data_IF_553990598774
#
_entry.id   IF_553990598774
#
_cell.length_a   1.000
_cell.length_b   1.000
_cell.length_c   1.000
_cell.angle_alpha   90.00
_cell.angle_beta   90.00
_cell.angle_gamma   90.00
#
_symmetry.space_group_name_H-M   'P 1'
#
loop_
_entity.id
_entity.type
_entity.pdbx_description
1 polymer ?
#
# COMPACT_ATOMS: atom_id res chain seq x y z
N UNK A 1 -4.25 34.39 9.30
CA UNK A 1 -4.07 33.28 9.69
C UNK A 1 -2.76 32.62 8.86
N UNK A 2 -1.49 32.64 9.24
CA UNK A 2 -0.46 31.91 8.96
C UNK A 2 -0.88 30.38 8.60
N UNK A 3 -0.62 30.19 7.26
CA UNK A 3 0.12 28.76 6.93
C UNK A 3 0.81 28.73 7.91
N UNK A 4 1.17 26.94 8.35
CA UNK A 4 2.44 26.58 8.76
C UNK A 4 2.97 26.10 8.03
N UNK A 5 4.30 26.89 8.03
CA UNK A 5 5.42 26.56 6.92
C UNK A 5 5.86 25.72 7.61
N UNK A 6 6.23 24.10 7.44
CA UNK A 6 6.55 23.05 8.15
C UNK A 6 8.38 23.58 7.68
N UNK A 7 9.32 23.54 9.26
CA UNK A 7 10.57 23.59 9.09
C UNK A 7 11.27 22.55 8.58
N UNK A 8 11.69 22.47 7.52
CA UNK A 8 12.83 21.49 6.97
C UNK A 8 13.84 21.39 7.74
N UNK A 9 14.14 20.24 8.43
CA UNK A 9 15.04 19.99 9.21
C UNK A 9 15.90 19.25 8.45
N UNK A 10 16.50 19.20 7.42
CA UNK A 10 17.91 18.33 7.11
C UNK A 10 18.88 18.07 7.29
N UNK A 11 19.37 18.90 8.92
CA UNK A 11 20.59 18.79 9.32
C UNK A 11 20.78 17.47 10.42
N UNK A 12 19.13 17.30 10.50
CA UNK A 12 19.07 16.19 11.72
C UNK A 12 18.07 15.06 10.95
N UNK A 13 17.98 14.99 9.63
CA UNK A 13 17.06 14.46 9.19
C UNK A 13 17.55 12.84 8.34
N UNK A 14 17.56 11.75 8.66
CA UNK A 14 18.23 10.65 7.99
C UNK A 14 17.13 9.82 7.26
N UNK A 15 17.21 10.02 5.81
CA UNK A 15 16.65 8.98 4.72
C UNK A 15 16.53 7.75 4.92
N UNK A 16 15.75 6.99 5.17
CA UNK A 16 15.99 5.75 5.33
C UNK A 16 14.75 5.20 4.25
N UNK A 17 15.49 4.09 3.04
CA UNK A 17 14.66 3.65 1.76
C UNK A 17 15.04 2.58 1.38
N UNK A 18 14.56 2.06 0.42
CA UNK A 18 14.93 0.31 -0.10
C UNK A 18 14.50 0.30 -1.43
N UNK A 19 14.64 -0.61 -2.24
CA UNK A 19 14.09 -0.97 -3.37
C UNK A 19 13.07 -1.97 -3.42
N UNK A 20 12.32 -2.43 -2.02
CA UNK A 20 11.53 -3.07 -1.64
C UNK A 20 10.12 -2.61 -2.91
N UNK A 21 9.77 -1.42 -2.76
CA UNK A 21 8.34 -0.70 -3.06
C UNK A 21 8.31 -0.41 -4.40
N UNK A 22 9.18 1.14 -4.28
CA UNK A 22 9.35 2.45 -5.48
C UNK A 22 9.37 1.19 -6.80
N UNK A 23 10.60 0.18 -6.66
CA UNK A 23 10.80 -0.72 -7.85
C UNK A 23 10.61 -1.99 -7.89
N UNK A 24 9.32 -2.13 -7.06
CA UNK A 24 8.52 -3.77 -6.77
C UNK A 24 9.58 -4.94 -6.80
N UNK A 25 10.94 -4.49 -6.00
CA UNK A 25 12.18 -5.37 -5.61
C UNK A 25 11.71 -6.10 -3.88
N UNK A 26 10.59 -6.32 -3.77
CA UNK A 26 10.66 -6.89 -2.29
C UNK A 26 11.69 -7.81 -1.41
N UNK A 27 11.93 -8.66 -2.70
CA UNK A 27 12.31 -9.95 -2.42
C UNK A 27 14.13 -9.38 -2.17
N UNK A 28 14.12 -8.53 -2.91
CA UNK A 28 16.04 -7.81 -2.71
C UNK A 28 16.63 -7.83 -2.15
N UNK A 29 15.88 -7.53 -0.57
CA UNK A 29 16.63 -7.05 0.40
C UNK A 29 17.23 -5.97 0.61
N UNK A 30 17.10 -5.21 -0.49
CA UNK A 30 18.34 -3.82 -0.48
C UNK A 30 17.37 -2.57 0.18
N UNK A 31 18.25 -1.85 1.55
CA UNK A 31 17.59 -0.63 1.84
C UNK A 31 18.93 0.16 2.09
N UNK A 32 19.02 1.10 2.22
CA UNK A 32 20.45 2.47 2.42
C UNK A 32 19.68 3.56 3.56
N UNK A 33 20.66 4.17 3.57
CA UNK A 33 20.53 5.25 5.05
C UNK A 33 21.34 6.22 4.25
N UNK A 34 20.65 7.51 4.05
CA UNK A 34 21.47 8.91 3.76
C UNK A 34 21.78 9.63 5.42
N UNK A 35 22.54 10.15 5.42
CA UNK A 35 23.11 10.69 6.73
C UNK A 35 23.45 12.64 6.32
N UNK A 36 22.80 12.89 7.03
CA UNK A 36 23.70 14.80 6.65
C UNK A 36 24.89 14.47 7.37
N UNK A 37 25.61 15.36 7.12
CA UNK A 37 27.30 15.42 7.66
C UNK A 37 27.10 15.62 9.20
N UNK A 38 26.10 16.36 9.67
CA UNK A 38 26.09 16.58 11.15
C UNK A 38 25.85 15.84 11.98
N UNK A 39 25.11 14.39 10.88
CA UNK A 39 24.86 13.07 12.00
C UNK A 39 26.17 11.87 11.44
N UNK A 40 27.36 12.69 11.58
CA UNK A 40 28.49 11.59 10.79
C UNK A 40 28.63 10.45 12.10
N UNK A 41 28.96 10.96 13.30
CA UNK A 41 29.07 9.97 14.36
C UNK A 41 28.43 9.04 14.80
N UNK A 42 26.82 9.66 14.15
CA UNK A 42 25.95 8.35 14.69
C UNK A 42 26.03 7.60 13.43
N UNK A 43 25.72 7.81 12.23
CA UNK A 43 26.63 7.05 10.92
C UNK A 43 27.42 5.96 10.86
N UNK A 44 28.58 6.08 11.96
CA UNK A 44 29.67 5.71 12.40
C UNK A 44 29.09 4.56 13.14
N UNK A 45 28.42 4.64 14.19
CA UNK A 45 28.28 3.71 15.26
C UNK A 45 27.18 3.12 14.87
N UNK A 46 26.20 3.50 14.03
CA UNK A 46 25.37 2.15 13.37
C UNK A 46 25.99 1.37 12.28
N UNK A 47 27.04 1.84 11.24
CA UNK A 47 27.71 0.92 10.40
C UNK A 47 28.37 0.29 11.44
N UNK A 48 29.41 0.56 13.11
CA UNK A 48 29.85 -0.48 13.31
C UNK A 48 29.16 -1.50 13.67
N UNK A 49 28.33 -0.86 14.43
CA UNK A 49 26.73 -2.32 14.89
C UNK A 49 26.08 -3.28 13.98
N UNK A 50 25.90 -2.64 12.93
CA UNK A 50 25.94 -3.40 11.45
C UNK A 50 26.79 -4.50 11.08
N UNK A 51 27.88 -3.99 11.35
CA UNK A 51 29.05 -4.87 10.59
C UNK A 51 29.21 -6.64 12.16
N UNK A 52 28.97 -6.16 13.39
CA UNK A 52 28.64 -6.65 13.89
C UNK A 52 27.28 -7.94 13.98
N UNK A 53 26.61 -7.12 13.32
CA UNK A 53 24.83 -8.04 13.07
C UNK A 53 24.99 -8.99 12.01
N UNK A 54 25.36 -8.40 10.72
CA UNK A 54 25.61 -9.31 9.43
C UNK A 54 26.10 -8.27 9.02
N UNK A 55 27.04 -8.86 8.09
CA UNK A 55 28.49 -8.21 6.85
C UNK A 55 28.23 -7.59 6.15
N UNK A 56 26.92 -7.92 5.03
CA UNK A 56 27.07 -7.20 3.99
C UNK A 56 25.35 -7.54 3.41
N UNK A 57 25.18 -6.20 2.69
CA UNK A 57 24.06 -6.85 1.31
C UNK A 57 24.50 -7.21 0.41
N UNK A 58 23.80 -8.15 -0.30
CA UNK A 58 23.95 -9.12 -1.40
C UNK A 58 24.71 -8.78 -2.60
N UNK A 59 25.65 -8.53 -2.89
CA UNK A 59 26.80 -7.94 -3.86
C UNK A 59 26.00 -7.76 -5.40
N UNK A 60 25.60 -8.81 -5.79
CA UNK A 60 24.71 -9.30 -7.14
C UNK A 60 23.64 -7.91 -6.90
N UNK A 61 23.11 -7.83 -5.82
CA UNK A 61 21.50 -6.90 -6.04
C UNK A 61 22.71 -4.93 -5.81
N UNK A 62 23.44 -5.13 -4.84
CA UNK A 62 24.16 -3.87 -5.29
C UNK A 62 24.30 -3.54 -6.42
N UNK A 63 25.52 -4.13 -7.11
CA UNK A 63 25.47 -3.95 -8.95
C UNK A 63 24.44 -3.59 -9.45
N UNK A 64 22.88 -4.25 -9.47
CA UNK A 64 22.01 -3.85 -10.08
C UNK A 64 21.45 -2.89 -9.45
N UNK A 65 21.82 -2.71 -8.42
CA UNK A 65 21.22 -1.45 -7.80
C UNK A 65 21.90 0.04 -8.23
N UNK A 66 23.30 -0.28 -8.77
CA UNK A 66 24.03 0.59 -9.38
C UNK A 66 23.60 1.25 -10.65
N UNK A 67 23.11 0.01 -11.28
CA UNK A 67 22.71 0.16 -12.67
C UNK A 67 21.72 1.11 -12.87
N UNK A 68 20.74 0.73 -11.92
CA UNK A 68 19.35 1.59 -12.00
C UNK A 68 19.32 2.70 -11.13
N UNK A 69 20.60 3.01 -10.68
CA UNK A 69 20.48 4.38 -10.07
C UNK A 69 21.30 5.31 -11.47
N UNK A 70 22.27 4.48 -11.95
CA UNK A 70 22.71 5.13 -13.60
C UNK A 70 21.78 5.36 -14.86
N UNK A 71 20.73 5.19 -13.89
CA UNK A 71 19.50 4.66 -15.62
C UNK A 71 18.05 5.76 -14.78
N UNK A 72 18.14 6.84 -14.25
CA UNK A 72 16.97 7.82 -13.24
C UNK A 72 16.09 7.78 -14.34
N UNK A 73 16.19 8.09 -15.49
CA UNK A 73 15.17 8.53 -16.67
C UNK A 73 14.03 7.09 -16.88
N UNK A 74 14.66 6.09 -16.87
CA UNK A 74 13.96 4.81 -16.72
C UNK A 74 13.54 4.79 -15.50
N UNK A 75 13.71 4.63 -14.12
CA UNK A 75 13.16 4.96 -12.75
C UNK A 75 12.02 5.72 -12.95
N UNK A 76 12.05 7.08 -13.02
CA UNK A 76 11.04 7.62 -13.55
C UNK A 76 9.74 7.13 -13.88
N UNK A 77 9.98 7.00 -15.43
CA UNK A 77 9.41 6.63 -16.12
C UNK A 77 8.25 5.41 -15.89
N UNK A 78 9.21 4.10 -15.03
CA UNK A 78 8.63 3.25 -14.25
C UNK A 78 7.77 3.81 -13.31
N UNK A 79 8.23 4.54 -12.24
CA UNK A 79 7.65 5.22 -11.25
C UNK A 79 6.53 6.07 -11.73
N UNK A 80 6.42 7.00 -12.89
CA UNK A 80 4.94 7.58 -13.30
C UNK A 80 4.04 6.40 -13.47
N UNK A 81 4.73 5.36 -14.83
CA UNK A 81 3.64 4.42 -14.73
C UNK A 81 3.24 3.45 -13.99
N UNK A 82 3.98 3.46 -12.69
CA UNK A 82 3.67 2.47 -10.85
C UNK A 82 2.46 3.51 -10.29
N UNK A 83 2.65 4.57 -10.56
CA UNK A 83 2.11 5.97 -10.05
C UNK A 83 0.74 5.61 -9.99
N UNK A 84 0.47 6.10 -11.27
CA UNK A 84 -0.98 6.32 -11.95
C UNK A 84 -1.59 4.81 -12.16
N UNK A 85 -1.37 3.55 -12.16
CA UNK A 85 -1.99 2.43 -12.03
C UNK A 85 -2.20 2.35 -10.39
N UNK A 86 -1.68 2.59 -9.46
CA UNK A 86 -1.92 2.61 -8.21
C UNK A 86 -2.83 3.88 -7.81
N UNK A 87 -2.79 4.54 -8.20
CA UNK A 87 -3.96 5.95 -8.37
C UNK A 87 -5.21 5.27 -9.16
N UNK A 88 -5.58 4.76 -9.99
CA UNK A 88 -6.75 4.38 -10.31
C UNK A 88 -6.81 2.83 -9.60
N UNK A 89 -6.19 1.94 -9.47
CA UNK A 89 -6.64 1.06 -8.30
C UNK A 89 -7.19 1.46 -6.81
N UNK A 90 -6.57 2.32 -6.48
CA UNK A 90 -6.95 2.66 -4.83
C UNK A 90 -8.32 3.65 -5.32
N UNK A 91 -8.34 4.80 -6.25
CA UNK A 91 -9.75 4.77 -6.40
C UNK A 91 -10.67 4.41 -6.46
N UNK A 92 -10.27 3.07 -7.45
CA UNK A 92 -11.91 1.68 -7.49
C UNK A 92 -11.99 1.50 -6.61
N UNK A 93 -11.31 0.86 -5.23
CA UNK A 93 -11.41 0.03 -3.98
C UNK A 93 -12.17 1.44 -3.24
N UNK A 94 -11.80 2.60 -3.01
CA UNK A 94 -12.49 3.99 -2.60
C UNK A 94 -13.57 3.86 -2.47
N UNK A 95 -13.97 4.08 -4.15
CA UNK A 95 -15.58 4.56 -4.65
C UNK A 95 -16.48 3.70 -4.39
N UNK A 96 -15.85 2.19 -4.68
CA UNK A 96 -16.71 0.85 -4.92
C UNK A 96 -17.47 0.62 -2.86
N UNK A 97 -15.86 1.07 -2.39
CA UNK A 97 -16.80 1.03 -0.87
C UNK A 97 -17.59 1.87 -0.16
N UNK A 98 -16.95 3.15 -0.30
CA UNK A 98 -17.95 4.01 0.14
C UNK A 98 -19.21 4.18 -0.55
N UNK A 99 -19.23 3.55 -1.76
CA UNK A 99 -20.81 3.46 -2.66
C UNK A 99 -21.61 2.80 -1.48
N UNK A 100 -21.11 1.94 -0.89
CA UNK A 100 -21.71 1.13 0.22
C UNK A 100 -21.58 1.50 1.34
N UNK A 101 -21.09 3.04 2.24
CA UNK A 101 -21.60 3.15 2.97
C UNK A 101 -19.87 3.03 3.87
N UNK A 102 -19.38 2.11 3.76
CA UNK A 102 -17.50 2.34 4.36
C UNK A 102 -17.11 3.52 4.30
N UNK A 103 -16.92 3.89 5.31
CA UNK A 103 -15.71 5.13 5.61
C UNK A 103 -14.59 4.69 5.30
N UNK A 104 -13.54 5.46 4.24
CA UNK A 104 -12.33 5.43 4.21
C UNK A 104 -11.81 6.81 3.92
N UNK A 105 -10.44 7.15 4.06
CA UNK A 105 -9.90 8.13 3.38
C UNK A 105 -9.74 7.90 1.70
N UNK A 106 -9.72 8.85 0.92
CA UNK A 106 -9.01 8.62 -0.37
C UNK A 106 -7.55 7.87 -0.31
N UNK A 107 -7.11 7.50 -1.22
CA UNK A 107 -5.42 7.05 -0.71
C UNK A 107 -4.50 8.55 -1.70
N UNK A 108 -3.73 8.92 -1.56
CA UNK A 108 -2.91 9.84 -1.69
C UNK A 108 -1.30 9.14 -2.51
N UNK A 109 -1.09 8.18 -1.41
CA UNK A 109 -0.04 7.34 -1.74
C UNK A 109 -0.07 6.03 -1.14
N UNK A 110 1.29 5.20 -1.93
CA UNK A 110 1.46 3.72 -1.15
C UNK A 110 0.57 2.57 -1.86
N UNK A 111 -0.43 1.40 -1.22
CA UNK A 111 -0.76 0.92 -1.48
C UNK A 111 -2.00 -0.11 -0.92
N UNK A 112 -2.28 0.71 0.44
CA UNK A 112 -3.35 0.12 1.38
C UNK A 112 -4.42 1.21 1.46
N UNK A 113 -5.52 1.08 1.66
CA UNK A 113 -6.69 1.64 2.25
C UNK A 113 -7.00 0.99 3.40
N UNK A 114 -7.37 1.78 4.51
CA UNK A 114 -7.86 1.66 5.89
C UNK A 114 -9.94 1.48 5.75
N UNK A 115 -10.40 1.09 4.91
CA UNK A 115 -11.26 1.02 5.34
C UNK A 115 -12.58 0.49 6.79
N UNK A 116 -13.29 1.82 6.88
CA UNK A 116 -13.86 1.16 7.98
C UNK A 116 -15.80 0.88 8.15
N UNK A 117 -15.48 -0.46 8.67
CA UNK A 117 -17.33 -1.26 8.62
C UNK A 117 -18.31 -0.76 9.53
N UNK A 118 -17.99 0.40 10.28
CA UNK A 118 -19.00 0.99 11.51
C UNK A 118 -20.36 0.55 11.21
N UNK A 119 -20.76 1.00 9.75
CA UNK A 119 -22.10 1.23 9.00
C UNK A 119 -23.01 -0.33 9.60
N UNK A 120 -22.06 -1.72 9.19
CA UNK A 120 -22.90 -2.87 9.15
C UNK A 120 -22.54 -3.68 10.61
N UNK A 121 -21.73 -2.69 11.25
CA UNK A 121 -21.32 -3.56 13.03
C UNK A 121 -22.60 -3.65 14.43
N UNK A 122 -23.92 -3.26 14.06
CA UNK A 122 -24.66 -3.84 14.85
C UNK A 122 -25.59 -5.27 14.11
N UNK A 123 -25.14 -4.88 12.83
CA UNK A 123 -26.02 -6.35 12.00
C UNK A 123 -24.80 -7.31 12.16
N UNK A 124 -23.06 -7.53 12.47
CA UNK A 124 -22.23 -8.02 12.51
C UNK A 124 -22.66 -9.01 14.16
N UNK A 125 -23.08 -7.93 14.74
CA UNK A 125 -23.43 -8.05 16.04
C UNK A 125 -24.30 -8.75 16.87
N UNK A 126 -25.55 -8.85 16.00
CA UNK A 126 -26.54 -9.79 15.58
C UNK A 126 -26.12 -11.21 15.11
N UNK A 127 -25.16 -11.12 14.45
CA UNK A 127 -24.82 -12.62 13.78
C UNK A 127 -23.85 -13.00 15.01
N UNK A 128 -23.33 -12.39 15.88
CA UNK A 128 -22.06 -13.02 17.40
C UNK A 128 -21.00 -12.28 16.77
N UNK A 129 -20.38 -11.64 15.97
CA UNK A 129 -19.26 -10.77 14.83
C UNK A 129 -19.23 -9.46 15.82
N UNK A 130 -18.13 -9.74 16.90
CA UNK A 130 -18.16 -8.39 17.62
C UNK A 130 -16.65 -7.34 17.64
N UNK A 131 -15.82 -8.70 17.07
CA UNK A 131 -14.45 -7.93 17.01
C UNK A 131 -13.86 -7.62 15.28
N UNK A 132 -12.53 -6.87 14.99
CA UNK A 132 -12.17 -6.60 13.68
C UNK A 132 -11.78 -7.98 12.95
N UNK A 133 -10.75 -8.85 14.28
CA UNK A 133 -10.72 -10.07 13.86
C UNK A 133 -11.51 -11.27 13.13
N UNK A 134 -12.29 -11.29 14.00
CA UNK A 134 -13.99 -12.24 13.95
C UNK A 134 -14.34 -11.35 12.16
N UNK A 135 -14.67 -10.08 12.19
CA UNK A 135 -14.97 -9.41 10.77
C UNK A 135 -14.32 -10.52 9.81
N UNK A 136 -12.55 -9.87 9.96
CA UNK A 136 -11.81 -10.52 8.94
C UNK A 136 -11.91 -12.01 8.50
N UNK A 137 -12.30 -12.78 9.52
CA UNK A 137 -12.38 -14.18 9.29
C UNK A 137 -13.73 -14.25 8.79
N UNK A 138 -15.12 -13.75 8.74
CA UNK A 138 -16.06 -13.94 8.26
C UNK A 138 -15.78 -13.64 6.91
N UNK A 139 -15.37 -12.31 6.35
CA UNK A 139 -15.04 -11.80 5.21
C UNK A 139 -13.92 -12.89 4.47
N UNK A 140 -12.97 -13.75 5.07
CA UNK A 140 -12.45 -14.36 4.21
C UNK A 140 -13.37 -15.18 4.24
N UNK A 141 -14.26 -16.11 4.97
CA UNK A 141 -14.81 -17.46 4.81
C UNK A 141 -16.24 -17.19 3.93
N UNK A 142 -16.61 -15.83 3.69
CA UNK A 142 -18.06 -15.48 2.89
C UNK A 142 -17.79 -15.09 1.36
N UNK A 143 -16.73 -14.24 1.24
CA UNK A 143 -16.36 -13.58 0.43
C UNK A 143 -15.18 -14.51 -0.42
N UNK A 144 -14.27 -14.93 -0.31
CA UNK A 144 -12.82 -15.53 -0.13
C UNK A 144 -11.76 -14.28 -0.40
N UNK A 145 -11.99 -13.14 0.12
CA UNK A 145 -11.27 -12.06 0.62
C UNK A 145 -10.16 -12.17 1.73
N UNK A 146 -9.22 -12.15 1.85
CA UNK A 146 -8.53 -11.68 2.94
C UNK A 146 -7.69 -10.56 2.96
N UNK A 147 -8.05 -9.92 3.96
CA UNK A 147 -7.71 -8.25 4.82
C UNK A 147 -7.50 -8.75 6.03
N UNK A 148 -6.60 -7.62 6.79
CA UNK A 148 -5.41 -7.78 7.60
C UNK A 148 -6.73 -6.41 8.80
N UNK A 149 -7.03 -7.54 9.70
CA UNK A 149 -7.61 -6.63 11.32
C UNK A 149 -6.62 -5.02 11.45
N UNK A 150 -7.75 -4.31 11.50
CA UNK A 150 -6.76 -2.71 12.06
C UNK A 150 -6.70 -2.99 13.60
N UNK A 151 -7.16 -3.62 14.38
CA UNK A 151 -7.19 -3.88 16.03
C UNK A 151 -7.09 -5.11 15.93
N UNK A 152 -5.64 -5.66 16.98
CA UNK A 152 -4.69 -4.40 17.55
C UNK A 152 -3.67 -4.69 16.65
N UNK A 153 -3.50 -5.03 15.31
CA UNK A 153 -2.00 -5.11 14.78
C UNK A 153 -1.82 -3.67 14.32
N UNK A 154 -2.01 -2.74 14.17
CA UNK A 154 -2.20 -1.17 14.11
C UNK A 154 -2.49 -0.11 15.18
N UNK A 155 -2.68 -0.72 16.38
CA UNK A 155 -3.23 0.07 17.46
C UNK A 155 -4.32 0.61 17.46
N UNK A 156 -5.83 -0.01 16.80
CA UNK A 156 -6.97 -0.08 17.51
C UNK A 156 -7.65 -0.46 17.95
N UNK A 157 -8.82 0.00 18.58
CA UNK A 157 -9.67 -1.02 19.17
C UNK A 157 -9.59 -2.07 18.54
N UNK A 158 -9.99 -3.54 19.35
CA UNK A 158 -10.29 -4.42 18.67
C UNK A 158 -11.92 -4.82 18.46
N UNK A 159 -12.96 -3.99 18.99
CA UNK A 159 -14.31 -4.03 18.64
C UNK A 159 -14.51 -2.73 17.79
N UNK A 160 -13.33 -1.81 17.19
CA UNK A 160 -13.44 -1.01 15.95
C UNK A 160 -13.57 -2.11 15.03
N UNK A 161 -14.08 -2.02 13.66
CA UNK A 161 -14.16 -2.51 12.84
C UNK A 161 -13.74 -2.17 11.03
N UNK A 162 -12.41 -2.37 11.69
CA UNK A 162 -10.98 -1.46 10.19
C UNK A 162 -10.73 -2.56 10.25
N UNK A 163 -10.39 -2.25 8.66
CA UNK A 163 -9.45 -3.01 7.98
C UNK A 163 -7.91 -2.56 7.07
N UNK A 164 -6.85 -3.12 7.50
CA UNK A 164 -5.71 -2.60 6.23
C UNK A 164 -6.06 -3.48 4.83
N UNK A 165 -6.58 -2.97 3.97
CA UNK A 165 -6.81 -3.63 2.54
C UNK A 165 -5.17 -3.16 1.89
N UNK A 166 -5.30 -4.21 1.45
CA UNK A 166 -3.81 -4.43 0.30
C UNK A 166 -4.45 -4.10 -1.19
N UNK A 167 -4.60 -3.51 -1.72
CA UNK A 167 -4.51 -3.01 -3.53
C UNK A 167 -3.61 -3.34 -4.41
N UNK A 168 -2.83 -4.30 -4.25
CA UNK A 168 -1.92 -4.89 -5.26
C UNK A 168 -1.64 -6.45 -5.53
N UNK A 169 -2.46 -7.48 -4.91
CA UNK A 169 -2.63 -8.79 -5.46
C UNK A 169 -3.35 -8.81 -6.99
N UNK A 170 -2.43 -8.13 -8.35
CA UNK A 170 -2.57 -7.93 -9.67
C UNK A 170 -1.49 -8.62 -10.04
N UNK A 171 -1.69 -8.97 -11.70
CA UNK A 171 -0.86 -9.13 -12.37
C UNK A 171 0.03 -7.40 -12.77
N UNK A 172 0.89 -7.00 -12.00
CA UNK A 172 2.04 -5.65 -12.40
C UNK A 172 2.38 -5.43 -14.07
N UNK A 173 2.78 -7.08 -13.84
CA UNK A 173 3.74 -6.67 -15.83
C UNK A 173 2.64 -5.94 -16.51
N UNK A 174 1.72 -6.88 -16.62
CA UNK A 174 0.00 -7.12 -17.39
C UNK A 174 -0.06 -5.38 -17.25
N UNK A 175 -0.58 -4.97 -16.63
CA UNK A 175 -0.89 -3.50 -15.98
C UNK A 175 -0.04 -2.24 -16.30
N UNK A 176 1.00 -2.80 -16.57
CA UNK A 176 2.51 -1.97 -16.64
C UNK A 176 2.82 -1.86 -18.22
N UNK A 177 2.14 -2.75 -18.86
CA UNK A 177 2.90 -3.17 -20.11
C UNK A 177 1.49 -2.50 -20.94
N UNK A 178 0.48 -2.41 -20.99
CA UNK A 178 -0.67 -1.60 -21.05
C UNK A 178 -0.55 0.08 -20.89
N UNK A 179 -0.01 0.54 -19.70
CA UNK A 179 0.42 1.58 -19.35
C UNK A 179 1.20 2.33 -20.21
N UNK A 180 2.58 1.53 -20.23
CA UNK A 180 3.55 1.77 -21.27
C UNK A 180 3.01 1.81 -22.65
N UNK A 181 2.22 0.92 -23.39
CA UNK A 181 1.55 1.14 -24.89
C UNK A 181 1.00 2.43 -25.24
N UNK A 182 -0.09 2.74 -23.71
CA UNK A 182 -0.91 3.64 -24.27
C UNK A 182 -0.28 5.00 -24.23
N UNK A 183 0.88 5.52 -23.37
CA UNK A 183 2.02 6.47 -23.12
C UNK A 183 1.00 7.38 -22.09
N UNK A 184 1.75 7.99 -21.35
CA UNK A 184 1.54 8.95 -20.39
C UNK A 184 0.34 10.36 -20.94
N UNK A 185 -0.05 10.30 -21.88
CA UNK A 185 -0.47 11.65 -22.68
C UNK A 185 -2.07 11.07 -22.81
N UNK A 186 -2.43 9.95 -22.24
CA UNK A 186 -3.53 9.80 -22.37
C UNK A 186 -3.97 8.50 -20.48
N UNK A 187 -5.17 9.17 -20.38
CA UNK A 187 -5.73 8.69 -19.19
C UNK A 187 -6.37 6.72 -19.16
N UNK A 188 -5.89 6.43 -18.18
CA UNK A 188 -6.38 4.61 -18.10
C UNK A 188 -7.64 5.16 -18.41
N UNK A 189 -8.18 3.89 -18.95
CA UNK A 189 -9.61 3.38 -19.06
C UNK A 189 -10.58 3.70 -18.16
N UNK A 190 -11.99 3.52 -17.91
CA UNK A 190 -12.90 3.37 -16.62
C UNK A 190 -12.76 2.37 -16.40
N UNK A 191 -12.61 0.88 -17.32
CA UNK A 191 -12.86 -0.47 -17.12
C UNK A 191 -11.23 -0.76 -17.01
N UNK A 192 -9.96 -0.37 -16.93
CA UNK A 192 -9.05 -0.90 -16.46
C UNK A 192 -8.63 -1.89 -15.46
N UNK A 193 -9.40 -0.73 -14.28
CA UNK A 193 -9.02 -2.16 -12.75
C UNK A 193 -9.64 -3.28 -13.39
N UNK A 194 -11.35 -3.67 -14.03
CA UNK A 194 -11.69 -4.83 -14.43
C UNK A 194 -10.92 -5.29 -15.27
N UNK A 195 -10.23 -4.77 -15.95
CA UNK A 195 -9.39 -6.21 -17.30
C UNK A 195 -8.22 -6.06 -17.13
N UNK A 196 -7.70 -5.18 -16.65
CA UNK A 196 -5.31 -5.68 -15.99
C UNK A 196 -5.68 -5.88 -14.51
N UNK A 197 -6.64 -5.55 -13.79
CA UNK A 197 -6.69 -5.55 -11.95
C UNK A 197 -7.26 -6.69 -11.57
N UNK A 198 -8.26 -7.77 -12.30
CA UNK A 198 -9.59 -8.79 -12.36
C UNK A 198 -9.32 -9.20 -10.69
N UNK A 199 -8.16 -9.64 -10.27
CA UNK A 199 -8.09 -10.42 -8.62
C UNK A 199 -8.80 -8.88 -7.59
N UNK A 200 -8.14 -7.80 -8.00
CA UNK A 200 -8.76 -6.68 -7.17
C UNK A 200 -9.78 -6.21 -7.20
N UNK A 201 -10.31 -6.33 -8.66
CA UNK A 201 -11.77 -6.09 -9.17
C UNK A 201 -12.68 -6.75 -8.64
N UNK A 202 -12.34 -8.03 -8.70
CA UNK A 202 -13.46 -9.20 -8.40
C UNK A 202 -13.57 -8.86 -6.43
N UNK A 203 -12.23 -9.10 -5.82
CA UNK A 203 -12.29 -9.22 -4.30
C UNK A 203 -13.03 -8.03 -3.63
N UNK A 204 -12.96 -6.77 -4.32
CA UNK A 204 -14.27 -5.21 -4.04
C UNK A 204 -15.03 -5.20 -4.51
N UNK A 205 -15.62 -6.04 -5.32
CA UNK A 205 -16.74 -6.40 -5.88
C UNK A 205 -17.58 -7.05 -4.70
N UNK A 206 -17.10 -8.84 -4.06
CA UNK A 206 -17.21 -9.15 -3.23
C UNK A 206 -17.34 -8.82 -1.91
N UNK A 207 -16.53 -8.01 -1.60
CA UNK A 207 -16.60 -7.02 -0.12
C UNK A 207 -17.92 -6.18 -0.19
N UNK A 208 -18.06 -5.35 -1.37
CA UNK A 208 -19.17 -4.47 -1.74
C UNK A 208 -20.71 -5.78 -1.19
N UNK A 209 -20.73 -6.45 -2.25
CA UNK A 209 -21.67 -7.27 -2.01
C UNK A 209 -21.89 -8.06 -0.36
N UNK A 210 -20.87 -8.53 -0.02
CA UNK A 210 -20.91 -8.29 1.40
C UNK A 210 -21.59 -7.42 2.50
N UNK A 211 -21.26 -6.51 2.03
CA UNK A 211 -21.47 -5.48 2.94
C UNK A 211 -23.25 -5.12 2.53
N UNK A 212 -23.54 -4.83 1.41
CA UNK A 212 -25.14 -4.91 1.50
C UNK A 212 -25.93 -6.28 1.23
N UNK A 213 -25.02 -7.20 1.55
CA UNK A 213 -26.09 -8.03 2.36
C UNK A 213 -26.13 -8.15 3.42
N UNK A 214 -25.26 -7.88 4.78
CA UNK A 214 -25.15 -7.76 6.40
C UNK A 214 -26.06 -6.44 6.47
N UNK A 215 -27.02 -5.43 5.23
CA UNK A 215 -27.65 -4.32 5.66
C UNK A 215 -29.24 -4.85 4.98
N UNK A 216 -29.57 -6.25 4.63
CA UNK A 216 -30.59 -6.80 4.83
C UNK A 216 -31.22 -7.94 5.34
N UNK A 217 -30.19 -7.93 6.74
CA UNK A 217 -30.56 -8.65 7.80
C UNK A 217 -30.97 -7.98 9.27
#
# INVERSE_FOLDING_TARGET
MSSGDVQFYPEGTIISTGLSKWASAGGWRLGYHMYPKQLSDLRRAVRSAASHTYTSAPSPVQYAATEMFQNLDLCDSYIKHCSRILDAVGSYCYWELTSVGVKAVKPTAGYYIFPDFEVIKENLKRRGIKTCEEMCKAILDECGVAVMAGGPAFLRPVDELTTRLCYVPFDGGNALSYSRSLGMDKDLPENFVKDYCTPVYDGIQALKKWVLDQKSH
#
